data_IF_016001563196
#
_entry.id   IF_016001563196
#
_cell.length_a   1.000
_cell.length_b   1.000
_cell.length_c   1.000
_cell.angle_alpha   90.00
_cell.angle_beta   90.00
_cell.angle_gamma   90.00
#
_symmetry.space_group_name_H-M   'P 1'
#
loop_
_entity.id
_entity.type
_entity.pdbx_description
1 polymer ?
#
# COMPACT_ATOMS: atom_id res chain seq x y z
N UNK A 1 8.25 -13.19 33.41
CA UNK A 1 8.68 -13.92 32.49
C UNK A 1 8.79 -13.29 30.76
N UNK A 2 7.32 -13.77 30.51
CA UNK A 2 7.02 -13.69 29.43
C UNK A 2 6.69 -12.32 29.08
N UNK A 3 6.22 -11.49 29.56
CA UNK A 3 5.60 -9.88 29.45
C UNK A 3 7.17 -9.50 29.35
N UNK A 4 8.59 -9.61 29.70
CA UNK A 4 9.48 -8.98 28.84
C UNK A 4 10.36 -9.62 27.90
N UNK A 5 9.88 -10.65 27.13
CA UNK A 5 10.22 -11.49 26.05
C UNK A 5 9.42 -10.78 25.29
N UNK A 6 8.24 -10.39 25.11
CA UNK A 6 7.48 -9.63 24.32
C UNK A 6 7.64 -8.49 23.91
N UNK A 7 8.41 -7.70 24.87
CA UNK A 7 8.50 -6.03 25.21
C UNK A 7 10.03 -5.94 24.31
N UNK A 8 10.76 -7.11 23.97
CA UNK A 8 12.13 -7.01 23.34
C UNK A 8 12.06 -7.41 21.83
N UNK A 9 10.99 -8.52 21.78
CA UNK A 9 10.56 -9.04 20.63
C UNK A 9 9.91 -7.84 19.98
N UNK A 10 9.20 -7.26 20.23
CA UNK A 10 8.49 -6.13 19.64
C UNK A 10 9.58 -4.79 19.55
N UNK A 11 10.14 -4.44 20.87
CA UNK A 11 11.62 -3.18 20.39
C UNK A 11 12.33 -3.52 19.52
N UNK A 12 12.73 -4.73 19.45
CA UNK A 12 13.68 -5.26 18.19
C UNK A 12 13.13 -5.11 16.93
N UNK A 13 11.84 -5.57 16.61
CA UNK A 13 10.96 -5.14 15.21
C UNK A 13 10.57 -3.89 14.86
N UNK A 14 10.58 -2.50 16.04
CA UNK A 14 10.44 -1.26 16.06
C UNK A 14 11.81 -0.88 15.47
N UNK A 15 12.71 -1.27 16.19
CA UNK A 15 14.40 -1.03 16.20
C UNK A 15 14.57 -1.19 14.44
N UNK A 16 14.75 -2.67 13.87
CA UNK A 16 14.59 -3.18 12.59
C UNK A 16 13.84 -2.56 11.86
N UNK A 17 12.47 -2.02 11.51
CA UNK A 17 11.98 -0.78 11.13
C UNK A 17 12.26 0.33 10.85
N UNK A 18 12.60 0.95 12.28
CA UNK A 18 13.22 2.40 11.87
C UNK A 18 14.73 2.17 11.12
N UNK A 19 15.76 1.42 11.38
CA UNK A 19 16.44 1.24 10.52
C UNK A 19 16.41 0.57 9.75
N UNK A 20 15.40 0.13 9.11
CA UNK A 20 14.85 0.17 7.60
C UNK A 20 14.40 1.24 7.20
N UNK A 21 13.72 1.98 7.26
CA UNK A 21 13.21 3.69 7.40
C UNK A 21 14.65 4.38 6.81
N UNK A 22 15.23 4.45 8.13
CA UNK A 22 16.22 5.34 7.61
C UNK A 22 17.52 4.68 6.65
N UNK A 23 17.73 3.68 6.62
CA UNK A 23 18.44 3.22 5.22
C UNK A 23 17.51 3.66 3.77
N UNK A 24 16.56 3.48 3.75
CA UNK A 24 15.07 3.75 2.52
C UNK A 24 15.64 5.60 2.42
N UNK A 25 15.36 6.45 3.30
CA UNK A 25 15.74 7.64 3.20
C UNK A 25 16.94 7.82 2.92
N UNK A 26 18.56 7.11 3.23
CA UNK A 26 19.73 7.44 2.93
C UNK A 26 19.83 7.36 1.54
N UNK A 27 19.48 5.67 1.19
CA UNK A 27 19.41 5.53 -0.27
C UNK A 27 18.66 6.25 -1.20
N UNK A 28 17.37 6.88 -1.13
CA UNK A 28 16.88 7.94 -2.00
C UNK A 28 17.28 9.72 -1.99
N UNK A 29 18.12 9.82 -0.53
CA UNK A 29 18.58 10.74 -0.82
C UNK A 29 19.75 10.80 -1.33
N UNK A 30 20.76 9.92 -1.87
CA UNK A 30 21.70 10.16 -2.82
C UNK A 30 21.40 10.68 -4.43
N UNK A 31 21.93 11.45 -4.70
CA UNK A 31 21.29 12.53 -5.98
C UNK A 31 21.77 11.06 -6.99
N UNK A 32 23.01 10.67 -6.85
CA UNK A 32 22.92 9.22 -7.93
C UNK A 32 21.78 8.38 -8.50
N UNK A 33 21.57 8.14 -7.16
CA UNK A 33 20.09 7.25 -7.43
C UNK A 33 19.15 7.92 -7.61
N UNK A 34 18.88 9.37 -7.30
CA UNK A 34 18.05 10.20 -7.83
C UNK A 34 17.85 10.29 -9.12
N UNK A 35 19.10 11.02 -9.79
CA UNK A 35 19.09 11.26 -11.38
C UNK A 35 18.86 10.13 -12.38
N UNK A 36 19.15 8.65 -11.48
CA UNK A 36 19.18 7.56 -12.51
C UNK A 36 17.91 7.27 -11.99
N UNK A 37 17.33 7.36 -11.82
CA UNK A 37 15.28 7.33 -11.52
C UNK A 37 14.77 8.36 -12.31
N UNK A 38 15.37 9.23 -12.12
CA UNK A 38 14.66 10.15 -13.33
C UNK A 38 14.98 10.36 -14.59
N UNK A 39 16.43 9.64 -14.89
CA UNK A 39 16.51 9.28 -16.43
C UNK A 39 15.87 8.10 -16.59
N UNK A 40 15.50 7.13 -15.74
CA UNK A 40 14.64 6.03 -15.98
C UNK A 40 13.27 6.38 -16.41
N UNK A 41 12.61 6.69 -15.70
CA UNK A 41 11.11 7.82 -15.96
C UNK A 41 11.51 8.67 -17.51
N UNK A 42 11.92 9.33 -17.41
CA UNK A 42 12.06 10.04 -18.84
C UNK A 42 12.61 9.02 -19.55
N UNK A 43 12.92 7.95 -19.58
CA UNK A 43 13.15 6.80 -21.05
C UNK A 43 11.85 6.22 -21.38
N UNK A 44 10.99 5.66 -20.28
CA UNK A 44 10.07 4.99 -19.73
C UNK A 44 8.51 5.36 -19.88
N UNK A 45 8.58 6.15 -18.72
CA UNK A 45 6.96 7.25 -18.82
C UNK A 45 6.81 8.24 -19.36
N UNK A 46 7.83 9.09 -20.05
CA UNK A 46 7.58 10.24 -20.61
C UNK A 46 6.93 9.98 -21.82
N UNK A 47 7.26 9.03 -22.61
CA UNK A 47 6.48 8.66 -24.14
C UNK A 47 5.43 7.95 -24.06
N UNK A 48 5.14 7.03 -22.46
CA UNK A 48 3.80 6.62 -22.68
C UNK A 48 2.63 7.40 -22.18
N UNK A 49 3.37 8.07 -20.65
CA UNK A 49 2.21 9.21 -19.90
C UNK A 49 2.97 10.22 -20.11
N UNK A 50 4.04 11.24 -20.80
CA UNK A 50 4.47 13.08 -20.97
C UNK A 50 3.39 13.30 -21.54
N UNK A 51 2.83 12.91 -22.09
CA UNK A 51 1.99 13.81 -23.60
C UNK A 51 2.71 15.18 -24.25
N UNK A 52 3.94 14.79 -24.12
CA UNK A 52 5.21 16.15 -24.44
C UNK A 52 4.76 17.55 -23.42
N UNK A 53 4.03 17.44 -21.85
CA UNK A 53 4.01 17.95 -21.06
C UNK A 53 2.74 19.25 -21.11
N UNK A 54 1.80 18.73 -21.95
CA UNK A 54 0.77 19.27 -22.02
C UNK A 54 -0.51 19.07 -21.56
N UNK A 55 -0.36 17.68 -20.74
CA UNK A 55 -1.49 17.51 -20.15
C UNK A 55 -1.09 17.11 -18.96
N UNK A 56 -0.52 17.65 -17.81
CA UNK A 56 -0.05 17.31 -16.43
C UNK A 56 -1.12 16.37 -15.57
N UNK A 57 -2.10 17.16 -15.58
CA UNK A 57 -3.22 16.46 -14.64
C UNK A 57 -3.16 14.96 -15.33
N UNK A 58 -3.47 14.81 -16.61
CA UNK A 58 -3.76 13.54 -17.42
C UNK A 58 -2.75 12.86 -16.54
N UNK A 59 -1.26 13.38 -17.13
CA UNK A 59 0.17 12.58 -16.87
C UNK A 59 -0.05 12.07 -15.42
N UNK A 60 -0.88 12.47 -14.51
CA UNK A 60 -0.49 12.49 -12.53
C UNK A 60 -1.28 11.48 -12.61
N UNK A 61 -2.36 11.31 -13.22
CA UNK A 61 -3.74 10.22 -13.15
C UNK A 61 -3.18 9.04 -13.67
N UNK A 62 -2.86 8.82 -14.92
CA UNK A 62 -2.07 8.20 -15.26
C UNK A 62 -0.58 7.32 -15.00
N UNK A 63 -0.44 7.95 -14.19
CA UNK A 63 0.83 7.57 -13.28
C UNK A 63 0.24 6.85 -11.71
N UNK A 64 -0.62 7.51 -11.59
CA UNK A 64 -2.04 6.74 -10.34
C UNK A 64 -2.25 5.65 -10.72
N UNK A 65 -2.84 5.60 -11.71
CA UNK A 65 -3.47 4.33 -12.42
C UNK A 65 -2.11 2.98 -12.28
N UNK A 66 -1.02 3.50 -13.39
CA UNK A 66 0.18 2.38 -13.16
C UNK A 66 0.48 2.22 -11.97
N UNK A 67 0.36 3.06 -10.65
CA UNK A 67 0.94 2.73 -9.48
C UNK A 67 0.20 1.30 -8.87
N UNK A 68 -1.00 2.19 -8.91
CA UNK A 68 -2.45 0.93 -8.37
C UNK A 68 -2.00 -0.51 -8.75
N UNK A 69 -2.72 -0.64 -10.31
CA UNK A 69 -2.09 -1.75 -10.99
C UNK A 69 -1.21 -2.72 -10.43
N UNK A 70 0.69 -1.58 -10.42
CA UNK A 70 1.27 -2.57 -9.95
C UNK A 70 1.67 -3.10 -8.77
N UNK A 71 1.16 -2.16 -7.61
CA UNK A 71 1.21 -2.55 -6.19
C UNK A 71 -0.05 -3.58 -6.29
N UNK A 72 -0.98 -3.47 -6.40
CA UNK A 72 -2.01 -4.66 -6.43
C UNK A 72 -1.42 -5.97 -7.04
N UNK A 73 -0.39 -5.87 -8.08
CA UNK A 73 -0.01 -6.99 -8.54
C UNK A 73 0.96 -8.17 -7.48
N UNK A 74 1.98 -6.97 -7.58
CA UNK A 74 3.05 -7.16 -6.16
C UNK A 74 2.53 -7.31 -5.17
N UNK A 75 1.60 -6.82 -4.70
CA UNK A 75 0.60 -7.14 -3.19
C UNK A 75 -0.03 -8.56 -3.36
N UNK A 76 -0.57 -9.09 -4.88
CA UNK A 76 -1.49 -10.53 -4.69
C UNK A 76 -0.28 -11.27 -4.79
N UNK A 77 0.87 -10.84 -5.65
CA UNK A 77 1.71 -12.03 -5.98
C UNK A 77 2.52 -12.18 -4.62
N UNK A 78 2.69 -12.12 -3.66
CA UNK A 78 3.99 -12.10 -2.19
C UNK A 78 2.85 -12.30 -1.67
N UNK A 79 1.54 -11.70 -1.16
CA UNK A 79 0.38 -11.75 -0.32
C UNK A 79 -0.27 -13.59 -0.55
N UNK A 80 -0.08 -14.19 0.35
CA UNK A 80 -1.13 -15.95 0.57
C UNK A 80 -2.74 -15.10 1.72
N UNK A 81 -3.19 -15.11 0.48
CA UNK A 81 -4.86 -14.50 1.05
C UNK A 81 -5.64 -15.13 1.43
N UNK A 82 -5.25 -16.49 1.31
CA UNK A 82 -5.77 -17.71 2.24
C UNK A 82 -5.96 -17.75 3.30
N UNK A 83 -4.40 -17.77 4.00
CA UNK A 83 -3.59 -17.51 5.19
C UNK A 83 -3.92 -16.35 5.96
N UNK A 84 -4.05 -15.29 5.18
CA UNK A 84 -4.55 -13.95 6.00
C UNK A 84 -6.02 -14.10 6.44
N UNK A 85 -6.96 -14.50 5.41
CA UNK A 85 -8.34 -15.05 5.23
C UNK A 85 -8.22 -15.86 6.80
N UNK A 86 -8.33 -17.00 7.19
CA UNK A 86 -8.14 -18.01 8.39
C UNK A 86 -7.48 -17.42 9.63
N UNK A 87 -6.40 -16.67 9.29
CA UNK A 87 -5.59 -15.68 10.31
C UNK A 87 -7.19 -14.73 10.96
N UNK A 88 -7.76 -13.81 10.20
CA UNK A 88 -8.35 -12.84 10.04
C UNK A 88 -10.03 -13.53 11.14
N UNK A 89 -10.18 -14.54 10.67
CA UNK A 89 -11.66 -15.27 11.01
C UNK A 89 -11.13 -15.67 12.71
N UNK A 90 -10.25 -16.80 12.30
CA UNK A 90 -9.52 -17.34 13.82
C UNK A 90 -9.46 -16.24 15.08
N UNK A 91 -9.29 -14.55 14.47
CA UNK A 91 -8.98 -13.54 14.88
C UNK A 91 -9.97 -13.29 15.83
N UNK A 92 -11.25 -13.08 14.99
CA UNK A 92 -12.57 -12.52 15.06
C UNK A 92 -13.28 -13.60 16.46
N UNK A 93 -13.05 -14.93 15.80
CA UNK A 93 -13.63 -15.51 16.62
C UNK A 93 -13.06 -15.90 18.27
N UNK A 94 -11.68 -15.61 18.42
CA UNK A 94 -10.74 -15.45 19.63
C UNK A 94 -11.59 -14.11 20.13
N UNK A 95 -11.69 -12.97 19.42
CA UNK A 95 -12.55 -11.56 20.12
C UNK A 95 -13.81 -11.77 20.60
N UNK A 96 -14.84 -12.59 19.97
CA UNK A 96 -15.55 -13.09 20.27
C UNK A 96 -16.07 -13.49 21.22
N UNK A 97 -15.36 -14.89 21.18
CA UNK A 97 -15.12 -15.32 22.60
C UNK A 97 -14.60 -14.85 24.00
N UNK A 98 -14.03 -14.02 24.03
CA UNK A 98 -12.73 -13.12 25.38
C UNK A 98 -13.78 -11.99 25.89
N UNK A 99 -14.56 -11.43 24.30
CA UNK A 99 -15.70 -10.85 24.76
C UNK A 99 -17.02 -11.66 25.73
N UNK A 100 -17.29 -12.74 25.44
CA UNK A 100 -18.08 -12.99 26.13
C UNK A 100 -17.98 -13.97 27.03
N UNK A 101 -16.99 -14.50 27.69
CA UNK A 101 -16.39 -14.75 28.52
C UNK A 101 -16.14 -13.60 29.56
N UNK A 102 -15.59 -12.76 29.33
CA UNK A 102 -15.97 -11.20 30.26
C UNK A 102 -17.49 -10.55 30.40
N UNK A 103 -18.45 -10.74 29.61
CA UNK A 103 -19.70 -10.22 29.93
C UNK A 103 -20.33 -11.61 30.82
N UNK A 104 -20.16 -12.95 30.69
CA UNK A 104 -20.58 -13.98 32.07
C UNK A 104 -19.80 -13.93 33.46
N UNK A 105 -19.07 -12.83 33.05
CA UNK A 105 -17.97 -13.11 34.73
C UNK A 105 -17.10 -14.13 34.66
N UNK A 106 -16.91 -15.19 33.59
CA UNK A 106 -16.00 -16.29 33.56
C UNK A 106 -14.62 -15.76 33.85
N UNK A 107 -13.99 -15.95 34.78
CA UNK A 107 -12.65 -15.69 35.25
C UNK A 107 -11.58 -16.66 34.74
N UNK A 108 -11.99 -17.82 35.01
CA UNK A 108 -11.22 -18.94 34.75
C UNK A 108 -11.33 -19.27 33.45
N UNK A 109 -12.30 -18.93 32.05
CA UNK A 109 -12.41 -18.92 31.21
C UNK A 109 -11.22 -17.72 29.91
N UNK A 110 -11.60 -16.43 30.86
CA UNK A 110 -10.69 -15.34 30.64
C UNK A 110 -9.53 -15.61 30.59
N UNK A 111 -8.85 -16.42 31.70
CA UNK A 111 -7.56 -17.04 32.15
C UNK A 111 -6.94 -17.45 31.28
N UNK A 112 -7.58 -18.76 30.60
CA UNK A 112 -7.56 -19.51 29.27
C UNK A 112 -7.76 -19.55 28.44
N UNK A 113 -8.34 -18.44 27.98
CA UNK A 113 -8.12 -17.24 26.75
C UNK A 113 -7.27 -16.86 26.77
N UNK A 114 -6.82 -16.05 27.74
CA UNK A 114 -5.35 -15.40 27.60
C UNK A 114 -4.36 -15.62 27.66
N UNK A 115 -4.20 -17.09 28.10
CA UNK A 115 -3.06 -18.55 27.61
C UNK A 115 -3.09 -18.36 26.42
N UNK A 116 -4.03 -18.31 25.63
CA UNK A 116 -3.65 -18.66 24.18
C UNK A 116 -3.60 -17.41 23.35
N UNK A 117 -3.49 -15.77 24.14
CA UNK A 117 -3.73 -15.24 23.37
C UNK A 117 -1.89 -14.58 22.53
N UNK A 118 -0.81 -15.78 22.90
CA UNK A 118 0.23 -15.51 22.47
C UNK A 118 0.40 -16.01 20.96
N UNK A 119 -0.24 -17.19 20.88
CA UNK A 119 -0.01 -18.18 19.79
C UNK A 119 -1.32 -17.76 18.65
N UNK A 120 -2.44 -17.02 18.91
CA UNK A 120 -3.24 -16.27 18.05
C UNK A 120 -2.52 -15.10 17.52
N UNK A 121 -1.69 -14.70 18.23
CA UNK A 121 -0.83 -13.00 17.90
C UNK A 121 -0.06 -13.87 16.80
N UNK A 122 1.28 -14.75 17.45
CA UNK A 122 2.14 -15.30 16.45
C UNK A 122 1.15 -15.84 14.73
N UNK A 123 0.18 -16.61 15.18
CA UNK A 123 -0.55 -16.68 13.94
C UNK A 123 -0.57 -15.69 13.24
N UNK A 124 -1.40 -14.23 13.94
CA UNK A 124 -1.60 -13.23 13.27
C UNK A 124 -0.33 -12.44 12.16
N UNK A 125 1.01 -12.48 13.56
CA UNK A 125 1.90 -12.44 12.65
C UNK A 125 3.00 -13.53 11.21
N UNK A 126 2.73 -14.44 11.47
CA UNK A 126 3.05 -15.54 10.69
C UNK A 126 1.86 -15.04 9.35
N UNK A 127 0.79 -14.78 9.85
CA UNK A 127 -0.06 -14.63 8.18
C UNK A 127 0.51 -13.24 7.60
N UNK A 128 0.55 -12.25 8.31
CA UNK A 128 1.01 -10.80 8.25
C UNK A 128 2.71 -10.11 7.35
N UNK A 129 3.47 -11.77 7.73
CA UNK A 129 4.51 -11.82 7.40
C UNK A 129 4.77 -11.69 5.81
N UNK A 130 4.11 -12.31 5.02
CA UNK A 130 3.92 -12.60 3.34
C UNK A 130 3.51 -10.82 3.49
N UNK A 131 2.63 -10.09 3.93
CA UNK A 131 2.45 -8.85 3.28
C UNK A 131 3.48 -7.54 3.35
N UNK A 132 4.75 -7.84 4.67
CA UNK A 132 6.19 -7.09 4.31
C UNK A 132 7.35 -6.72 3.51
N UNK A 133 7.13 -8.42 2.80
CA UNK A 133 7.83 -8.65 1.57
C UNK A 133 7.66 -7.46 0.03
N UNK A 134 6.49 -7.55 0.14
CA UNK A 134 5.76 -6.43 -1.16
C UNK A 134 6.25 -5.12 -0.88
N UNK A 135 6.05 -4.43 0.64
CA UNK A 135 6.14 -3.41 1.04
C UNK A 135 7.88 -2.70 0.65
N UNK A 136 8.85 -3.78 0.10
CA UNK A 136 9.88 -2.99 0.04
C UNK A 136 10.08 -3.11 -1.47
N UNK A 137 9.47 -3.65 -2.14
CA UNK A 137 9.12 -3.98 -3.48
C UNK A 137 8.66 -3.12 -4.07
N UNK A 138 7.42 -2.78 -3.40
CA UNK A 138 6.33 -1.60 -3.44
C UNK A 138 7.23 0.19 -3.37
N UNK A 139 7.86 0.53 -2.46
CA UNK A 139 8.53 1.41 -2.33
C UNK A 139 10.00 1.51 -3.61
N UNK A 140 10.74 0.32 -3.76
CA UNK A 140 11.68 0.63 -4.91
C UNK A 140 11.46 1.27 -6.37
N UNK A 141 9.57 0.15 -6.58
CA UNK A 141 9.29 0.66 -7.56
C UNK A 141 8.10 1.74 -7.82
N UNK A 142 7.80 2.45 -6.73
CA UNK A 142 6.90 3.29 -6.91
C UNK A 142 7.68 4.86 -6.21
N UNK A 143 8.75 4.73 -5.77
CA UNK A 143 9.68 6.08 -5.84
C UNK A 143 9.94 6.49 -7.03
N UNK A 144 10.85 6.13 -7.81
CA UNK A 144 11.29 6.25 -9.14
C UNK A 144 9.96 6.65 -10.48
N UNK A 145 8.85 6.32 -10.35
CA UNK A 145 7.71 7.30 -10.57
C UNK A 145 7.74 8.49 -9.83
N UNK A 146 7.61 8.42 -8.85
CA UNK A 146 7.12 10.03 -8.31
C UNK A 146 8.25 11.06 -7.96
N UNK A 147 9.72 10.75 -8.18
CA UNK A 147 11.31 11.12 -8.93
C UNK A 147 10.81 11.86 -9.84
N UNK A 148 10.35 10.99 -10.94
CA UNK A 148 10.29 11.36 -12.16
C UNK A 148 9.49 12.15 -12.56
N UNK A 149 8.07 12.03 -11.49
CA UNK A 149 6.85 13.02 -11.79
C UNK A 149 6.93 14.24 -11.32
N UNK A 150 7.73 14.11 -10.13
CA UNK A 150 8.49 15.93 -9.64
C UNK A 150 9.13 16.45 -10.25
N UNK A 151 9.86 15.76 -11.39
CA UNK A 151 10.64 16.32 -12.27
C UNK A 151 10.03 16.55 -13.53
N UNK A 152 9.16 15.43 -14.09
CA UNK A 152 8.41 16.34 -15.25
C UNK A 152 7.55 17.63 -14.57
N UNK A 153 6.93 17.64 -13.58
CA UNK A 153 6.20 18.58 -13.26
C UNK A 153 6.79 19.88 -13.17
N UNK A 154 8.39 19.81 -12.52
CA UNK A 154 9.32 20.73 -12.28
C UNK A 154 9.75 21.73 -13.67
N UNK A 155 9.52 20.46 -14.77
CA UNK A 155 9.99 21.06 -15.92
C UNK A 155 9.38 21.48 -16.93
N UNK A 156 7.57 21.79 -16.23
CA UNK A 156 6.49 22.43 -17.62
C UNK A 156 6.52 24.10 -17.46
N UNK A 157 6.47 24.64 -18.48
CA UNK A 157 5.84 25.81 -18.62
C UNK A 157 4.77 26.76 -17.57
N UNK A 158 3.88 25.65 -17.30
CA UNK A 158 2.71 26.03 -16.23
C UNK A 158 2.39 25.04 -15.29
N UNK A 159 2.98 25.60 -14.18
CA UNK A 159 2.97 24.53 -12.96
C UNK A 159 1.79 24.95 -12.28
N UNK A 160 0.56 25.18 -12.61
CA UNK A 160 -0.97 25.54 -12.06
C UNK A 160 -1.91 24.77 -12.67
N UNK A 161 -3.13 24.34 -11.78
CA UNK A 161 -4.20 23.25 -12.50
C UNK A 161 -4.82 24.10 -11.64
N UNK A 162 -6.51 23.90 -12.45
CA UNK A 162 -7.63 24.16 -11.91
C UNK A 162 -8.48 23.16 -10.95
N UNK A 163 -9.09 23.21 -9.95
CA UNK A 163 -10.01 22.74 -8.81
C UNK A 163 -11.30 23.44 -9.19
N UNK A 164 -12.38 22.47 -8.52
CA UNK A 164 -13.90 23.28 -8.75
C UNK A 164 -14.22 24.41 -7.79
N UNK A 165 -13.43 24.29 -6.64
CA UNK A 165 -12.93 25.28 -5.68
C UNK A 165 -11.78 26.23 -6.04
N UNK A 166 -10.97 26.68 -6.86
CA UNK A 166 -9.89 27.39 -6.84
C UNK A 166 -9.08 26.99 -8.71
N UNK A 167 -9.02 28.09 -9.06
CA UNK A 167 -8.35 28.59 -10.10
C UNK A 167 -7.13 28.10 -10.52
N UNK A 168 -5.99 28.39 -9.60
CA UNK A 168 -4.70 28.65 -10.10
C UNK A 168 -3.89 27.70 -9.25
N UNK A 169 -4.39 26.75 -8.40
CA UNK A 169 -3.53 25.94 -7.54
C UNK A 169 -2.21 25.26 -8.06
N UNK A 170 -0.96 25.81 -7.68
CA UNK A 170 0.38 25.24 -8.06
C UNK A 170 0.60 23.68 -7.63
N UNK A 171 0.80 23.21 -8.67
CA UNK A 171 1.67 21.58 -7.98
C UNK A 171 2.00 21.31 -6.68
N UNK A 172 3.09 22.30 -6.31
CA UNK A 172 3.98 22.28 -5.81
C UNK A 172 3.68 23.10 -4.25
N UNK A 173 2.31 23.41 -4.54
CA UNK A 173 1.38 24.18 -3.17
C UNK A 173 1.44 23.46 -2.16
N UNK A 174 0.75 23.50 -0.70
CA UNK A 174 0.92 22.80 0.78
C UNK A 174 -0.45 22.72 1.01
N UNK A 175 -1.70 22.41 0.71
CA UNK A 175 -2.72 22.93 1.01
C UNK A 175 -2.75 22.22 2.08
N UNK A 176 -2.88 21.26 2.91
CA UNK A 176 -3.14 20.95 3.98
C UNK A 176 -1.86 21.24 4.91
N UNK A 177 -0.89 21.86 4.82
CA UNK A 177 0.47 21.66 6.13
C UNK A 177 0.96 20.90 5.49
N UNK A 178 1.20 19.80 4.80
CA UNK A 178 1.50 18.16 4.74
C UNK A 178 1.24 18.17 3.29
N UNK A 179 2.18 18.02 2.42
CA UNK A 179 2.47 16.89 1.27
C UNK A 179 1.99 17.87 0.11
N UNK A 180 2.57 17.96 -1.08
CA UNK A 180 2.64 18.91 -2.29
C UNK A 180 1.19 18.15 -3.04
N UNK A 181 0.74 19.34 -3.88
CA UNK A 181 -0.89 19.19 -4.38
C UNK A 181 -0.93 18.52 -5.24
N UNK A 182 0.05 17.83 -6.09
CA UNK A 182 0.41 16.72 -6.65
C UNK A 182 0.38 15.87 -6.13
N UNK A 183 1.18 15.40 -5.23
CA UNK A 183 0.98 14.28 -4.34
C UNK A 183 -0.74 13.90 -4.07
N UNK A 184 -1.16 15.02 -3.41
CA UNK A 184 -2.52 15.03 -3.29
C UNK A 184 -3.99 14.54 -4.52
N UNK A 185 -3.15 14.89 -5.54
CA UNK A 185 -4.32 14.73 -6.91
C UNK A 185 -3.99 13.09 -7.24
N UNK A 186 -2.68 12.62 -7.26
CA UNK A 186 -1.92 11.65 -7.28
C UNK A 186 -3.13 10.75 -6.11
N UNK A 187 -3.08 10.86 -5.00
CA UNK A 187 -3.87 9.84 -3.83
C UNK A 187 -5.40 9.64 -4.63
N UNK A 188 -5.74 11.02 -4.20
CA UNK A 188 -7.51 11.09 -4.61
C UNK A 188 -7.63 10.28 -5.99
N UNK A 189 -6.88 10.55 -6.86
CA UNK A 189 -7.21 9.57 -8.17
C UNK A 189 -6.94 8.29 -8.35
N UNK A 190 -5.70 7.90 -7.38
CA UNK A 190 -5.38 6.76 -7.22
C UNK A 190 -6.28 5.61 -6.34
N UNK A 191 -7.09 6.03 -5.31
CA UNK A 191 -7.84 6.11 -4.63
C UNK A 191 -9.27 4.81 -5.27
N UNK A 192 -9.74 6.21 -6.12
CA UNK A 192 -11.26 6.10 -7.06
C UNK A 192 -10.65 5.26 -7.84
N UNK A 193 -9.72 5.08 -8.82
CA UNK A 193 -8.97 4.05 -9.49
C UNK A 193 -9.01 2.86 -9.14
N UNK A 194 -8.40 2.67 -8.15
CA UNK A 194 -8.44 1.49 -7.42
C UNK A 194 -9.95 0.85 -6.85
N UNK A 195 -10.69 1.81 -6.61
CA UNK A 195 -11.97 1.13 -6.37
C UNK A 195 -12.42 0.57 -7.58
N UNK A 196 -12.52 1.31 -8.00
CA UNK A 196 -13.23 1.03 -9.87
C UNK A 196 -12.74 -0.58 -10.15
N UNK A 197 -11.00 -0.55 -9.80
CA UNK A 197 -10.75 -1.79 -10.22
C UNK A 197 -11.32 -2.91 -9.44
N UNK A 198 -11.51 -3.05 -8.10
CA UNK A 198 -11.96 -4.04 -7.15
C UNK A 198 -13.24 -4.31 -7.31
N UNK A 199 -13.89 -2.78 -7.64
CA UNK A 199 -15.53 -3.30 -8.48
C UNK A 199 -15.31 -4.29 -9.90
N UNK A 200 -14.36 -3.65 -10.48
CA UNK A 200 -14.48 -4.21 -11.77
C UNK A 200 -13.86 -5.86 -11.77
N UNK A 201 -12.78 -6.28 -11.19
CA UNK A 201 -12.50 -7.84 -10.40
C UNK A 201 -13.48 -8.09 -10.00
N UNK A 202 -14.61 -7.74 -9.24
CA UNK A 202 -15.56 -8.14 -8.57
C UNK A 202 -16.77 -8.89 -9.24
N UNK A 203 -17.15 -7.91 -10.50
CA UNK A 203 -17.80 -8.19 -11.30
C UNK A 203 -17.20 -9.31 -12.35
N UNK A 204 -15.85 -9.68 -12.77
CA UNK A 204 -15.35 -10.80 -13.48
C UNK A 204 -15.63 -11.59 -12.52
N UNK A 205 -15.26 -11.65 -11.67
CA UNK A 205 -15.35 -13.05 -10.32
C UNK A 205 -16.83 -13.44 -10.19
N UNK A 206 -17.74 -12.87 -10.91
CA UNK A 206 -19.24 -13.12 -10.42
C UNK A 206 -19.65 -13.78 -11.80
N UNK A 207 -19.07 -12.98 -13.10
CA UNK A 207 -19.13 -13.46 -14.54
C UNK A 207 -18.94 -15.20 -14.69
N UNK A 208 -19.97 -15.87 -15.84
CA UNK A 208 -20.08 -17.06 -15.83
C UNK A 208 -18.66 -17.41 -16.37
N UNK A 209 -18.24 -17.03 -17.72
CA UNK A 209 -17.05 -16.85 -17.93
C UNK A 209 -15.45 -17.54 -16.65
N UNK A 210 -15.88 -16.35 -16.17
CA UNK A 210 -14.35 -17.01 -14.69
C UNK A 210 -14.80 -17.91 -13.84
N UNK A 211 -16.37 -18.39 -13.46
CA UNK A 211 -17.02 -19.65 -12.81
C UNK A 211 -16.28 -20.58 -13.87
N UNK A 212 -16.67 -20.90 -15.05
CA UNK A 212 -16.27 -21.85 -16.08
C UNK A 212 -15.08 -21.82 -16.19
N UNK A 213 -14.10 -21.25 -16.47
CA UNK A 213 -12.28 -21.02 -16.63
C UNK A 213 -12.05 -21.61 -15.12
N UNK A 214 -12.63 -21.75 -14.24
CA UNK A 214 -11.81 -21.86 -12.45
C UNK A 214 -12.64 -23.30 -12.90
N UNK A 215 -13.70 -23.64 -13.19
CA UNK A 215 -13.96 -25.04 -13.02
C UNK A 215 -12.87 -26.06 -14.09
N UNK A 216 -12.51 -25.57 -14.41
CA UNK A 216 -11.19 -26.10 -15.69
C UNK A 216 -10.48 -26.32 -15.07
N UNK A 217 -10.15 -25.54 -14.23
CA UNK A 217 -8.39 -25.29 -13.77
C UNK A 217 -8.72 -25.99 -11.76
N UNK A 218 -9.48 -25.95 -11.40
CA UNK A 218 -9.63 -27.21 -10.24
C UNK A 218 -9.63 -28.68 -10.41
N UNK A 219 -8.85 -29.56 -10.38
CA UNK A 219 -9.18 -31.14 -10.20
C UNK A 219 -10.31 -31.52 -9.15
#
# INVERSE_FOLDING_TARGET
>A
MFKKMNDKAQGSMLLYMLVFLFLIFFVFSNPTIQVAMIQFGQAVFYPIIGFGGNYPVLTVILAGVIVVLLSSLLTNFFTDWKKMGESQETTKAFQKEIQKARREGNTNRVNKLMKMQPEIFKKQQEASSGSMKPMIFLIIFIYPIFMWLRFFLAGLPHYYFTVPWASNVSFFSWPFGFGQAWIWLYLIFSMVVGQIIRQGLKLISWSNWWKNVKSRIRP
#
